data_IF_512622298170
#
_entry.id   IF_512622298170
#
_cell.length_a   1.000
_cell.length_b   1.000
_cell.length_c   1.000
_cell.angle_alpha   90.00
_cell.angle_beta   90.00
_cell.angle_gamma   90.00
#
_symmetry.space_group_name_H-M   'P 1'
#
loop_
_entity.id
_entity.type
_entity.pdbx_description
1 polymer ?
#
# COMPACT_ATOMS: atom_id res chain seq x y z
N UNK A 1 -22.58 -13.20 -19.05
CA UNK A 1 -23.78 -12.39 -18.16
C UNK A 1 -23.36 -11.28 -18.31
N UNK A 2 -25.19 -10.67 -18.21
CA UNK A 2 -25.74 -9.14 -17.92
C UNK A 2 -25.78 -8.85 -16.54
N UNK A 3 -25.79 -7.76 -15.88
CA UNK A 3 -25.95 -7.34 -14.91
C UNK A 3 -24.54 -6.96 -13.77
N UNK A 4 -25.25 -6.99 -13.02
CA UNK A 4 -24.06 -6.22 -11.61
C UNK A 4 -24.01 -7.71 -10.67
N UNK A 5 -22.85 -8.62 -11.14
CA UNK A 5 -22.85 -10.05 -10.45
C UNK A 5 -21.50 -9.58 -9.39
N UNK A 6 -20.95 -8.50 -8.69
CA UNK A 6 -19.93 -8.67 -7.70
C UNK A 6 -20.84 -7.35 -6.83
N UNK A 7 -20.53 -7.42 -5.71
CA UNK A 7 -20.73 -6.23 -4.43
C UNK A 7 -20.32 -4.97 -5.18
N UNK A 8 -21.55 -4.09 -4.93
CA UNK A 8 -20.92 -2.17 -5.36
C UNK A 8 -21.17 -2.24 -3.85
N UNK A 9 -20.13 -0.95 -3.69
CA UNK A 9 -19.58 -0.19 -2.90
C UNK A 9 -19.87 1.17 -2.76
N UNK A 10 -20.54 1.43 -1.82
CA UNK A 10 -20.42 3.46 -1.61
C UNK A 10 -19.48 3.84 -0.89
N UNK A 11 -18.71 4.59 -1.23
CA UNK A 11 -17.54 5.17 -0.46
C UNK A 11 -17.82 6.38 0.02
N UNK A 12 -17.83 7.10 0.90
CA UNK A 12 -17.80 8.42 1.52
C UNK A 12 -17.19 9.39 1.93
N UNK A 13 -16.71 10.71 1.78
CA UNK A 13 -15.81 10.93 2.98
C UNK A 13 -16.44 12.56 2.92
N UNK A 14 -15.49 12.80 3.97
CA UNK A 14 -15.76 15.03 4.23
C UNK A 14 -15.45 15.61 2.73
N UNK A 15 -14.86 16.65 2.98
CA UNK A 15 -14.24 17.39 2.66
C UNK A 15 -13.20 17.19 1.33
N UNK A 16 -12.41 16.26 2.33
CA UNK A 16 -10.98 15.88 2.03
C UNK A 16 -10.91 14.18 1.53
N UNK A 17 -11.24 13.24 0.54
CA UNK A 17 -11.34 12.25 -0.34
C UNK A 17 -9.75 11.55 -0.19
N UNK A 18 -9.58 10.60 0.57
CA UNK A 18 -8.20 10.18 0.35
C UNK A 18 -8.55 9.30 -0.77
N UNK A 19 -7.38 8.97 -2.03
CA UNK A 19 -7.28 8.07 -2.95
C UNK A 19 -6.14 7.34 -3.17
N UNK A 20 -5.98 6.38 -3.17
CA UNK A 20 -5.11 5.03 -3.23
C UNK A 20 -3.95 5.08 -2.85
N UNK A 21 -4.34 5.14 -0.65
CA UNK A 21 -3.00 4.88 -0.27
C UNK A 21 -2.23 3.58 -0.38
N UNK A 22 -1.23 3.52 -0.26
CA UNK A 22 -0.07 2.50 -0.23
C UNK A 22 0.96 2.44 0.18
N UNK A 23 1.74 1.98 1.08
CA UNK A 23 3.02 1.47 1.62
C UNK A 23 3.74 0.46 1.08
N UNK A 24 5.03 1.15 0.49
CA UNK A 24 6.28 0.46 -0.15
C UNK A 24 7.20 0.36 1.28
N UNK A 25 7.82 -0.56 0.67
CA UNK A 25 9.43 -0.78 1.37
C UNK A 25 10.42 -1.13 0.97
N UNK A 26 11.56 -0.76 1.58
CA UNK A 26 12.84 -1.00 1.19
C UNK A 26 13.35 -1.65 2.12
N UNK A 27 14.20 -3.06 2.17
CA UNK A 27 14.94 -3.74 3.10
C UNK A 27 15.88 -3.76 3.41
N UNK A 28 16.89 -3.80 4.11
CA UNK A 28 18.11 -3.98 4.32
C UNK A 28 18.17 -6.02 4.10
N UNK A 29 19.01 -5.89 2.57
CA UNK A 29 19.10 -7.54 2.39
C UNK A 29 20.25 -7.79 2.89
N UNK A 30 20.84 -7.57 3.38
CA UNK A 30 22.38 -8.14 4.23
C UNK A 30 22.00 -8.83 5.63
N UNK A 31 21.63 -7.74 6.42
CA UNK A 31 21.18 -7.56 7.84
C UNK A 31 19.89 -8.70 8.04
N UNK A 32 18.78 -7.85 7.49
CA UNK A 32 17.51 -7.96 7.59
C UNK A 32 17.06 -7.44 9.11
N UNK A 33 17.80 -6.70 9.53
CA UNK A 33 17.36 -5.75 10.51
C UNK A 33 17.01 -4.42 10.77
N UNK A 34 16.95 -3.68 9.43
CA UNK A 34 16.16 -2.92 9.03
C UNK A 34 15.04 -2.61 7.82
N UNK A 35 14.77 -2.09 7.90
CA UNK A 35 13.01 -1.97 6.70
C UNK A 35 13.15 0.11 6.72
N UNK A 36 13.03 0.25 5.49
CA UNK A 36 12.07 2.18 5.22
C UNK A 36 10.98 1.47 4.31
N UNK A 37 9.82 2.38 5.60
CA UNK A 37 8.30 2.47 4.49
C UNK A 37 8.68 3.96 3.92
N UNK A 38 7.94 3.79 3.00
CA UNK A 38 7.41 5.10 2.25
C UNK A 38 5.62 4.85 2.02
N UNK A 39 4.89 6.18 2.75
CA UNK A 39 3.57 5.85 2.38
C UNK A 39 3.50 7.18 1.37
N UNK A 40 2.34 6.81 0.38
CA UNK A 40 1.90 7.53 -0.66
C UNK A 40 0.19 7.66 -0.63
N UNK A 41 -0.51 8.36 -0.98
CA UNK A 41 -1.88 8.79 -0.69
C UNK A 41 -2.03 10.20 -1.72
N UNK A 42 -3.23 9.89 -1.93
CA UNK A 42 -3.55 11.06 -3.15
C UNK A 42 -4.59 11.87 -2.43
N UNK A 43 -5.14 12.73 -1.73
CA UNK A 43 -5.94 13.58 -1.05
C UNK A 43 -6.45 14.90 -2.01
N UNK A 44 -7.78 14.64 -2.31
CA UNK A 44 -8.52 15.75 -3.17
C UNK A 44 -9.83 16.41 -2.27
N UNK A 45 -9.45 17.63 -2.16
CA UNK A 45 -10.00 18.49 -1.52
C UNK A 45 -11.27 18.88 -2.41
N UNK A 46 -12.40 18.55 -2.09
CA UNK A 46 -13.29 18.41 -3.04
C UNK A 46 -14.38 19.64 -2.77
N UNK A 47 -13.85 20.83 -1.87
CA UNK A 47 -14.57 21.75 -1.50
C UNK A 47 -13.80 23.44 -2.32
N UNK A 48 -14.48 24.25 -1.92
CA UNK A 48 -14.26 25.54 -2.40
C UNK A 48 -13.44 26.14 -1.54
N UNK A 49 -13.06 25.82 -0.41
CA UNK A 49 -12.07 26.77 0.36
C UNK A 49 -11.05 25.78 0.76
N UNK A 50 -9.65 26.30 1.15
CA UNK A 50 -8.96 26.16 1.44
C UNK A 50 -8.62 25.18 2.51
N UNK A 51 -8.14 24.02 2.75
CA UNK A 51 -8.45 23.13 3.86
C UNK A 51 -6.84 22.87 3.95
N UNK A 52 -6.31 22.92 5.68
CA UNK A 52 -5.10 22.99 6.37
C UNK A 52 -5.83 21.64 7.35
N UNK A 53 -4.73 20.07 7.51
CA UNK A 53 -5.29 19.13 7.88
C UNK A 53 -3.95 18.57 8.23
N UNK A 54 -3.93 17.18 8.46
CA UNK A 54 -3.05 16.36 8.80
C UNK A 54 -2.96 14.74 8.39
N UNK A 55 -2.11 14.31 7.36
CA UNK A 55 -2.19 12.72 7.02
C UNK A 55 -1.44 12.19 8.59
N UNK A 56 -2.55 11.54 8.57
CA UNK A 56 -2.11 10.67 9.95
C UNK A 56 -2.01 9.30 10.09
N UNK A 57 -0.82 8.66 10.07
CA UNK A 57 -1.00 7.04 9.62
C UNK A 57 -0.42 5.99 11.31
N UNK A 58 -1.39 5.28 11.59
CA UNK A 58 -0.86 4.44 12.84
C UNK A 58 -1.19 2.80 12.33
N UNK A 59 0.05 2.20 12.76
CA UNK A 59 -0.38 1.04 12.61
C UNK A 59 1.05 0.28 14.25
N UNK A 60 1.48 -0.79 14.53
CA UNK A 60 1.83 -1.93 15.40
C UNK A 60 3.25 -0.98 15.64
N UNK A 61 4.21 -0.36 15.22
CA UNK A 61 4.76 0.64 15.39
C UNK A 61 4.98 1.80 15.50
N UNK A 62 3.72 2.64 15.90
CA UNK A 62 3.25 3.35 16.76
C UNK A 62 2.66 4.57 15.53
N UNK A 63 2.73 5.82 15.78
CA UNK A 63 1.67 6.74 15.05
C UNK A 63 2.62 7.71 14.64
N UNK A 64 2.20 8.40 13.54
CA UNK A 64 2.97 9.70 12.99
C UNK A 64 1.89 10.41 12.54
N UNK A 65 1.93 12.21 12.59
CA UNK A 65 1.05 12.33 11.79
C UNK A 65 1.97 13.96 10.93
N UNK A 66 1.75 14.06 9.44
CA UNK A 66 2.32 15.12 8.81
C UNK A 66 1.01 15.97 8.29
N UNK A 67 1.88 17.87 8.67
CA UNK A 67 0.63 18.89 7.75
C UNK A 67 0.57 18.68 6.55
N UNK A 68 -0.52 18.66 6.03
CA UNK A 68 -0.78 18.97 4.74
C UNK A 68 -1.72 20.00 4.50
N UNK A 69 -1.81 20.92 3.67
CA UNK A 69 -2.15 22.27 2.75
C UNK A 69 -2.79 21.87 1.24
N UNK A 70 -4.05 22.00 1.67
CA UNK A 70 -4.91 21.50 0.29
C UNK A 70 -5.66 22.70 -0.33
N UNK A 71 -5.18 23.97 -1.39
CA UNK A 71 -5.92 24.82 -1.76
C UNK A 71 -7.35 23.95 -2.40
N UNK A 72 -8.68 24.95 -3.10
CA UNK A 72 -9.93 24.84 -3.01
C UNK A 72 -9.81 24.41 -4.65
N UNK A 73 -10.37 22.98 -4.19
CA UNK A 73 -10.33 21.69 -5.40
C UNK A 73 -9.04 20.93 -6.08
N UNK A 74 -7.81 21.08 -5.06
CA UNK A 74 -6.74 20.35 -5.55
C UNK A 74 -6.84 19.08 -4.64
N UNK A 75 -6.06 18.86 -5.78
CA UNK A 75 -5.59 17.10 -5.80
C UNK A 75 -3.94 17.26 -5.72
N UNK A 76 -3.63 16.60 -4.72
CA UNK A 76 -2.20 16.46 -4.46
C UNK A 76 -2.30 14.96 -3.67
N UNK A 77 -0.48 14.31 -4.54
CA UNK A 77 -0.06 13.50 -4.04
C UNK A 77 0.79 13.65 -2.99
N UNK A 78 0.81 12.68 -1.79
CA UNK A 78 1.91 13.04 -0.52
C UNK A 78 2.40 11.91 -0.29
N UNK A 79 3.90 11.90 -0.45
CA UNK A 79 4.71 10.73 -0.51
C UNK A 79 5.30 11.21 1.04
N UNK A 80 5.69 10.24 1.81
CA UNK A 80 6.11 10.51 3.15
C UNK A 80 7.11 8.96 3.65
N UNK A 81 8.82 9.54 3.77
CA UNK A 81 9.55 9.03 4.02
C UNK A 81 9.63 8.42 5.15
N UNK A 82 10.89 7.21 5.76
CA UNK A 82 11.47 7.53 6.76
C UNK A 82 12.96 8.32 7.55
N UNK A 83 12.75 9.11 6.30
CA UNK A 83 13.63 10.62 6.82
C UNK A 83 12.48 11.39 7.22
N UNK A 84 11.57 11.43 6.38
CA UNK A 84 10.79 12.68 7.35
C UNK A 84 9.75 12.62 8.05
N UNK A 85 9.56 10.74 8.35
CA UNK A 85 8.85 10.25 9.54
C UNK A 85 9.79 9.21 10.22
N UNK A 86 10.41 9.30 11.64
CA UNK A 86 11.21 8.52 11.43
C UNK A 86 10.29 6.96 12.28
N UNK A 87 9.15 7.32 12.27
CA UNK A 87 7.91 5.94 12.60
C UNK A 87 8.24 4.78 11.48
N UNK A 88 8.66 5.32 10.37
CA UNK A 88 8.76 4.73 8.76
C UNK A 88 10.00 3.54 8.98
N UNK A 89 10.89 4.06 9.65
CA UNK A 89 11.90 3.38 10.16
C UNK A 89 11.80 2.06 10.98
N UNK A 90 11.62 0.75 10.30
CA UNK A 90 11.32 0.09 11.25
C UNK A 90 12.51 -1.18 11.52
N UNK A 91 12.74 -1.19 12.53
CA UNK A 91 13.61 -2.09 13.27
C UNK A 91 13.05 -3.36 13.50
N UNK A 92 14.46 -4.16 13.15
CA UNK A 92 13.52 -6.20 13.07
C UNK A 92 12.04 -6.05 12.82
N UNK A 93 11.93 -5.80 11.25
CA UNK A 93 10.63 -5.93 10.66
C UNK A 93 10.65 -7.60 10.22
N UNK A 94 9.63 -8.06 10.81
CA UNK A 94 8.72 -9.26 10.31
C UNK A 94 8.53 -8.96 8.41
N UNK A 95 9.66 -9.83 8.05
CA UNK A 95 9.32 -9.77 6.86
C UNK A 95 8.77 -10.66 6.17
N UNK A 96 8.19 -9.98 4.65
CA UNK A 96 6.99 -11.24 3.94
C UNK A 96 8.06 -11.97 3.08
N UNK A 97 7.72 -12.99 2.98
CA UNK A 97 8.14 -13.86 2.56
C UNK A 97 6.96 -15.01 1.42
N UNK A 98 7.60 -15.34 0.44
CA UNK A 98 6.51 -16.70 -0.29
C UNK A 98 7.11 -17.96 0.15
N UNK A 99 5.94 -18.77 0.28
CA UNK A 99 5.31 -19.60 1.39
C UNK A 99 6.75 -20.93 1.59
N UNK A 100 7.52 -20.98 0.04
CA UNK A 100 9.05 -21.67 -0.08
C UNK A 100 9.77 -21.02 0.95
N UNK A 101 9.92 -19.54 0.87
CA UNK A 101 11.08 -19.22 1.69
C UNK A 101 11.02 -18.59 3.10
N UNK A 102 9.82 -18.74 3.53
CA UNK A 102 8.98 -18.40 4.50
C UNK A 102 7.86 -17.87 4.80
N UNK A 103 7.41 -16.64 5.69
CA UNK A 103 6.20 -16.29 6.29
C UNK A 103 6.12 -15.20 5.57
N UNK A 104 4.51 -15.23 4.74
CA UNK A 104 3.78 -13.95 4.43
C UNK A 104 3.60 -13.25 5.41
N UNK A 105 4.62 -12.67 6.12
CA UNK A 105 4.23 -11.48 7.16
C UNK A 105 3.27 -10.47 6.86
N UNK A 106 2.24 -9.82 6.89
CA UNK A 106 1.80 -8.69 6.97
C UNK A 106 1.78 -7.71 8.09
N UNK A 107 1.34 -6.56 7.40
CA UNK A 107 1.11 -5.76 8.84
C UNK A 107 -0.32 -5.00 8.11
N UNK A 108 -0.67 -4.34 9.27
CA UNK A 108 -2.29 -3.37 8.49
C UNK A 108 -1.66 -1.92 8.93
N UNK A 109 -2.05 -0.73 8.53
CA UNK A 109 -1.81 0.42 8.86
C UNK A 109 -3.09 1.54 8.25
N UNK A 110 -3.26 1.85 9.50
CA UNK A 110 -5.08 2.72 9.45
C UNK A 110 -4.40 4.53 9.10
N UNK A 111 -4.50 5.14 7.62
CA UNK A 111 -4.31 6.38 7.36
C UNK A 111 -5.91 6.70 7.40
N UNK A 112 -5.66 7.79 7.58
CA UNK A 112 -6.51 9.12 7.73
C UNK A 112 -6.04 10.55 7.72
N UNK A 113 -7.26 11.06 7.17
CA UNK A 113 -6.90 12.96 7.08
C UNK A 113 -7.72 13.68 7.91
N UNK A 114 -7.14 14.34 8.42
CA UNK A 114 -7.85 15.12 9.94
C UNK A 114 -7.94 16.59 9.56
N UNK A 115 -8.80 17.63 9.61
CA UNK A 115 -9.28 18.67 9.56
C UNK A 115 -9.81 19.06 10.59
N UNK A 116 -9.58 20.83 10.97
CA UNK A 116 -10.40 21.07 11.78
C UNK A 116 -10.60 19.97 13.31
N UNK A 117 -10.01 19.07 13.34
CA UNK A 117 -10.10 17.79 14.33
C UNK A 117 -10.87 16.56 14.35
N UNK A 118 -11.62 16.79 13.33
CA UNK A 118 -12.57 15.51 12.38
C UNK A 118 -11.44 14.52 11.62
N UNK A 119 -12.25 13.62 11.43
CA UNK A 119 -11.66 12.60 10.39
C UNK A 119 -12.46 13.11 9.26
N UNK A 120 -11.71 13.51 8.05
CA UNK A 120 -11.97 13.47 7.01
C UNK A 120 -12.40 12.25 5.97
N UNK A 121 -11.34 11.22 6.16
CA UNK A 121 -11.15 10.20 5.34
C UNK A 121 -10.52 9.24 5.93
N UNK A 122 -10.68 7.87 5.85
CA UNK A 122 -10.27 7.11 6.78
C UNK A 122 -9.36 5.39 5.83
N UNK A 123 -8.54 5.16 5.92
CA UNK A 123 -8.49 4.05 4.63
C UNK A 123 -7.43 3.03 5.70
N UNK A 124 -7.57 1.60 5.45
CA UNK A 124 -6.83 0.71 6.09
C UNK A 124 -6.09 0.05 5.26
N UNK A 125 -5.00 -0.18 5.16
CA UNK A 125 -3.36 -0.37 3.81
C UNK A 125 -3.30 -1.62 4.96
N UNK A 126 -3.04 -2.94 3.88
CA UNK A 126 -2.37 -4.08 4.30
C UNK A 126 -1.41 -4.10 3.49
N UNK A 127 -0.47 -4.32 4.44
CA UNK A 127 1.45 -4.53 3.47
C UNK A 127 2.32 -5.79 4.08
N UNK A 128 3.19 -6.44 3.74
CA UNK A 128 4.17 -6.65 3.65
C UNK A 128 5.58 -6.01 3.53
N UNK A 129 6.26 -6.22 4.15
CA UNK A 129 7.40 -5.73 4.31
C UNK A 129 8.55 -6.38 3.75
N UNK A 130 8.60 -6.02 2.10
CA UNK A 130 9.42 -6.80 1.29
C UNK A 130 10.09 -6.00 0.00
N UNK A 131 11.15 -6.07 -0.13
CA UNK A 131 11.71 -5.91 -1.66
C UNK A 131 11.84 -6.53 -2.05
N UNK A 132 11.27 -6.24 -4.14
CA UNK A 132 11.55 -7.37 -5.44
C UNK A 132 12.58 -6.04 -5.98
N UNK A 133 13.00 -6.38 -6.42
CA UNK A 133 14.20 -6.21 -7.91
C UNK A 133 13.52 -7.59 -8.61
N UNK A 134 14.78 -6.93 -9.30
CA UNK A 134 14.91 -8.05 -10.85
C UNK A 134 16.31 -7.72 -11.68
N UNK A 135 16.06 -8.65 -12.24
CA UNK A 135 18.16 -8.41 -12.82
C UNK A 135 17.92 -9.41 -14.29
N UNK A 136 18.71 -8.88 -15.59
CA UNK A 136 18.61 -9.95 -16.53
C UNK A 136 19.66 -10.65 -17.14
N UNK A 137 19.47 -12.10 -17.56
CA UNK A 137 21.09 -12.56 -17.56
C UNK A 137 20.90 -12.34 -19.13
N UNK A 138 22.59 -12.98 -19.83
CA UNK A 138 23.20 -12.69 -21.01
C UNK A 138 22.07 -12.79 -22.16
N UNK A 139 21.19 -13.86 -21.84
CA UNK A 139 20.18 -14.07 -22.72
C UNK A 139 18.83 -13.28 -22.92
N UNK A 140 18.70 -11.72 -22.00
CA UNK A 140 17.80 -10.88 -21.68
C UNK A 140 16.72 -11.43 -21.41
N UNK A 141 17.24 -12.87 -20.38
CA UNK A 141 15.52 -13.13 -19.93
C UNK A 141 15.86 -12.86 -18.17
N UNK A 142 14.59 -11.94 -17.77
CA UNK A 142 14.48 -11.62 -16.80
C UNK A 142 14.28 -12.45 -15.43
N UNK A 143 15.09 -12.32 -14.06
CA UNK A 143 14.83 -13.30 -12.74
C UNK A 143 14.71 -12.01 -12.22
N UNK A 144 13.97 -12.62 -10.97
CA UNK A 144 13.37 -11.73 -10.15
C UNK A 144 14.20 -12.10 -8.59
N UNK A 145 14.16 -10.94 -7.54
CA UNK A 145 14.97 -11.04 -6.46
C UNK A 145 13.80 -10.40 -5.00
N UNK A 146 13.61 -11.50 -4.31
CA UNK A 146 12.81 -11.08 -2.94
C UNK A 146 13.81 -10.91 -1.81
N UNK A 147 13.95 -9.84 -1.24
CA UNK A 147 14.66 -9.76 0.15
C UNK A 147 15.62 -10.37 -0.14
N UNK A 148 17.06 -9.76 -1.73
CA UNK A 148 18.13 -10.14 -2.12
C UNK A 148 18.51 -11.58 -2.38
N UNK A 149 17.12 -12.59 -2.10
CA UNK A 149 17.56 -14.05 -2.94
C UNK A 149 16.73 -14.24 -4.21
N UNK A 150 17.65 -14.90 -4.88
CA UNK A 150 17.15 -15.45 -6.04
C UNK A 150 15.46 -16.07 -5.90
N UNK A 151 14.54 -15.45 -6.44
CA UNK A 151 13.41 -16.19 -6.80
C UNK A 151 12.69 -16.94 -7.79
N UNK A 152 12.15 -18.22 -8.24
CA UNK A 152 11.66 -18.41 -9.57
C UNK A 152 10.20 -18.18 -9.11
N UNK A 153 9.49 -17.38 -10.42
CA UNK A 153 8.54 -17.07 -10.79
C UNK A 153 7.38 -17.96 -11.36
N UNK A 154 7.17 -19.13 -10.36
CA UNK A 154 5.49 -20.41 -11.25
C UNK A 154 4.41 -19.36 -11.30
N UNK A 155 4.31 -19.24 -12.36
CA UNK A 155 2.48 -19.32 -13.49
C UNK A 155 2.25 -20.19 -13.95
N UNK A 156 1.05 -19.50 -14.41
CA UNK A 156 0.31 -20.61 -15.76
C UNK A 156 -0.39 -19.43 -15.98
N UNK A 157 -0.97 -19.46 -17.64
CA UNK A 157 -2.51 -18.44 -17.88
C UNK A 157 -3.60 -19.32 -17.14
N UNK A 158 -4.02 -18.21 -16.59
CA UNK A 158 -5.22 -18.60 -16.11
C UNK A 158 -6.85 -18.22 -17.75
N UNK A 159 -7.43 -19.18 -17.38
CA UNK A 159 -8.78 -19.22 -18.14
C UNK A 159 -10.08 -19.06 -17.98
N UNK A 160 -10.83 -17.91 -18.44
CA UNK A 160 -12.08 -18.27 -17.75
C UNK A 160 -13.05 -19.92 -17.84
N UNK A 161 -13.65 -19.85 -16.50
CA UNK A 161 -14.56 -21.23 -16.70
C UNK A 161 -15.22 -21.63 -18.10
N UNK A 162 -14.93 -22.42 -18.91
CA UNK A 162 -15.70 -22.70 -19.97
C UNK A 162 -17.38 -21.83 -20.15
N UNK A 163 -18.32 -22.29 -19.41
CA UNK A 163 -19.34 -21.75 -18.70
C UNK A 163 -19.71 -20.54 -18.42
N UNK A 164 -18.19 -19.64 -18.17
CA UNK A 164 -18.37 -18.31 -17.70
C UNK A 164 -19.22 -18.19 -16.43
N UNK A 165 -19.16 -19.13 -15.08
CA UNK A 165 -19.43 -19.47 -14.32
C UNK A 165 -18.42 -18.68 -13.20
N UNK A 166 -18.73 -17.40 -12.06
CA UNK A 166 -18.24 -17.00 -11.32
C UNK A 166 -18.24 -17.91 -9.75
N UNK A 167 -17.77 -18.60 -9.46
CA UNK A 167 -17.32 -19.18 -8.09
C UNK A 167 -16.35 -18.36 -7.17
N UNK A 168 -17.02 -18.71 -5.96
CA UNK A 168 -16.28 -18.11 -4.59
C UNK A 168 -14.94 -18.83 -4.56
N UNK A 169 -14.27 -19.94 -5.11
CA UNK A 169 -13.16 -20.31 -5.07
C UNK A 169 -12.37 -19.77 -6.21
N UNK A 170 -13.26 -19.05 -7.58
CA UNK A 170 -12.16 -18.33 -8.46
C UNK A 170 -12.27 -17.43 -8.34
N UNK A 171 -12.78 -16.41 -7.31
CA UNK A 171 -13.06 -15.21 -7.17
C UNK A 171 -11.75 -14.88 -5.95
N UNK A 172 -11.32 -15.72 -5.04
CA UNK A 172 -9.93 -15.94 -4.13
C UNK A 172 -8.52 -16.18 -5.25
#
# INVERSE_FOLDING_TARGET
SMGIFRPVWLKYSNEVAMKNPVVRSKVDTVSFDEAWLTVEATLCNASDRNISGKLCGKYEEGSFSYPVELAAGETKTVSLTADQIKRLHVKNPRLWWCHNLGNPEMYSMELSFVADGKVSDSQIVDFGIRQLDSWFNEDGYRGFILNGKKVLIKGAGWTDDIFLRDTPESIE
#
